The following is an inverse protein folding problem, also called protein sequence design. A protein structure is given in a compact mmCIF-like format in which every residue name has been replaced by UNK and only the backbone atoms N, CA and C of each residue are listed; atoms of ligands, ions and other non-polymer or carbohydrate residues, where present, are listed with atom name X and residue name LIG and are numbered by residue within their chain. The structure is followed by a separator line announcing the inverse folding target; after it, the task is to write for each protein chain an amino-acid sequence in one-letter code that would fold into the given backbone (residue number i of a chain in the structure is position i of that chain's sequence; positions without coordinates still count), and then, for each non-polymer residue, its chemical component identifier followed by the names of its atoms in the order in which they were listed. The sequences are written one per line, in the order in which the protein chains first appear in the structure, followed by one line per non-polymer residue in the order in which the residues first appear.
data_IF_972013940760
#
_entry.id   IF_972013940760
#
_cell.length_a   1.000
_cell.length_b   1.000
_cell.length_c   1.000
_cell.angle_alpha   90.00
_cell.angle_beta   90.00
_cell.angle_gamma   90.00
#
_symmetry.space_group_name_H-M   'P 1'
#
loop_
_entity.id
_entity.type
_entity.pdbx_description
1 polymer ?
#
# COMPACT_ATOMS: atom_id res chain seq x y z
N UNK A 1 -5.17 0.74 -7.42
CA UNK A 1 -4.56 0.04 -9.19
C UNK A 1 -4.78 1.02 -10.10
N UNK A 2 -6.49 1.18 -10.16
CA UNK A 2 -6.98 2.04 -10.88
C UNK A 2 -6.04 3.61 -11.18
N UNK A 3 -6.10 4.36 -10.34
CA UNK A 3 -4.91 5.50 -10.64
C UNK A 3 -3.69 5.18 -11.15
N UNK A 4 -2.78 4.06 -11.06
CA UNK A 4 -1.44 3.36 -11.60
C UNK A 4 -2.17 2.85 -13.23
N UNK A 5 -3.30 2.64 -13.29
CA UNK A 5 -3.13 2.20 -14.91
C UNK A 5 -3.77 3.51 -15.92
N UNK A 6 -4.52 4.83 -14.96
CA UNK A 6 -5.22 5.66 -15.25
C UNK A 6 -3.67 6.54 -15.88
N UNK A 7 -2.74 6.16 -14.80
CA UNK A 7 -1.21 7.33 -15.20
C UNK A 7 -0.49 6.31 -16.86
N UNK A 8 -0.89 5.19 -17.11
CA UNK A 8 -0.37 4.22 -18.09
C UNK A 8 -0.09 3.30 -17.68
N UNK A 9 0.48 2.77 -16.06
CA UNK A 9 0.70 1.49 -16.15
C UNK A 9 0.74 0.26 -16.24
N UNK A 10 1.33 -0.35 -16.59
CA UNK A 10 0.84 -1.71 -17.13
C UNK A 10 1.22 -3.03 -16.64
N UNK A 11 2.19 -2.90 -15.97
CA UNK A 11 2.87 -4.12 -15.07
C UNK A 11 2.70 -3.66 -13.36
N UNK A 12 1.90 -3.79 -12.71
CA UNK A 12 2.03 -3.61 -11.52
C UNK A 12 2.12 -4.75 -10.17
N UNK A 13 3.01 -4.11 -9.70
CA UNK A 13 3.76 -4.90 -8.36
C UNK A 13 3.26 -4.77 -7.11
N UNK A 14 3.31 -5.35 -6.25
CA UNK A 14 2.66 -5.55 -4.96
C UNK A 14 4.00 -5.46 -3.69
N UNK A 15 3.70 -5.11 -2.55
CA UNK A 15 4.75 -5.49 -1.03
C UNK A 15 3.54 -5.63 -0.28
N UNK A 16 2.66 -6.72 0.33
CA UNK A 16 2.25 -7.15 0.63
C UNK A 16 2.62 -8.00 2.23
N UNK A 17 1.98 -7.56 3.82
CA UNK A 17 1.90 -8.32 4.79
C UNK A 17 1.25 -10.08 4.87
N UNK A 18 1.77 -10.96 5.25
CA UNK A 18 1.32 -11.99 5.19
C UNK A 18 0.42 -12.15 6.90
N UNK A 19 0.96 -12.07 7.18
CA UNK A 19 0.70 -12.51 8.98
C UNK A 19 -0.75 -11.31 9.80
N UNK A 20 -1.22 -10.52 8.78
CA UNK A 20 -2.34 -9.86 9.44
C UNK A 20 -3.55 -9.82 8.16
N UNK A 21 -4.73 -9.53 8.93
CA UNK A 21 -5.91 -9.59 7.97
C UNK A 21 -5.47 -8.17 7.13
N UNK A 22 -5.57 -7.07 7.58
CA UNK A 22 -5.06 -6.12 6.68
C UNK A 22 -4.20 -5.90 5.12
N UNK A 23 -3.13 -6.99 5.81
CA UNK A 23 -2.22 -7.40 4.24
C UNK A 23 -2.99 -8.14 3.39
N UNK A 24 -3.44 -9.11 4.02
CA UNK A 24 -5.23 -10.10 3.19
C UNK A 24 -6.20 -8.63 2.37
N UNK A 25 -6.73 -8.12 2.87
CA UNK A 25 -7.43 -7.27 2.71
C UNK A 25 -7.25 -6.28 1.71
N UNK A 26 -5.79 -5.93 1.76
CA UNK A 26 -5.00 -4.94 0.51
C UNK A 26 -4.69 -5.70 -0.39
N UNK A 27 -4.22 -7.12 -0.41
CA UNK A 27 -3.96 -7.55 -1.41
C UNK A 27 -5.29 -8.11 -2.03
N UNK A 28 -6.22 -8.47 -1.39
CA UNK A 28 -7.53 -8.80 -2.18
C UNK A 28 -8.16 -7.58 -3.15
N UNK A 29 -7.99 -6.20 -2.90
CA UNK A 29 -8.16 -5.07 -3.46
C UNK A 29 -7.07 -4.81 -4.23
N UNK A 30 -6.03 -5.22 -4.63
CA UNK A 30 -5.01 -5.15 -5.65
C UNK A 30 -5.68 -5.96 -6.46
N UNK A 31 -5.50 -7.00 -6.09
CA UNK A 31 -6.16 -8.66 -7.39
C UNK A 31 -7.41 -7.61 -7.97
N UNK A 32 -8.58 -7.58 -7.18
CA UNK A 32 -9.46 -7.45 -8.12
C UNK A 32 -9.16 -5.82 -8.91
N UNK A 33 -8.56 -5.22 -8.29
CA UNK A 33 -8.22 -4.64 -9.23
C UNK A 33 -7.38 -4.71 -10.48
N UNK A 34 -6.68 -5.47 -10.58
CA UNK A 34 -5.89 -5.72 -11.67
C UNK A 34 -6.90 -6.65 -12.66
N UNK A 35 -7.33 -7.35 -11.98
CA UNK A 35 -9.03 -8.09 -12.82
C UNK A 35 -9.77 -7.12 -13.39
N UNK A 36 -10.33 -6.67 -12.87
CA UNK A 36 -11.07 -5.31 -13.19
C UNK A 36 -10.65 -4.10 -14.61
N UNK A 37 -9.39 -4.57 -14.51
CA UNK A 37 -8.43 -3.31 -15.37
C UNK A 37 -8.10 -4.14 -16.46
N UNK A 38 -8.30 -5.49 -16.52
CA UNK A 38 -7.90 -6.67 -17.68
C UNK A 38 -6.38 -6.66 -17.65
N UNK A 39 -5.79 -6.81 -15.92
CA UNK A 39 -4.18 -6.85 -16.07
C UNK A 39 -4.32 -8.32 -15.58
N UNK A 40 -3.01 -9.02 -15.63
CA UNK A 40 -2.69 -10.23 -15.72
C UNK A 40 -2.52 -10.28 -14.02
N UNK A 41 -3.18 -10.89 -13.12
CA UNK A 41 -2.42 -11.19 -11.67
C UNK A 41 -1.60 -12.72 -11.59
N UNK A 42 -0.48 -12.08 -11.30
CA UNK A 42 0.52 -13.05 -11.54
C UNK A 42 1.70 -12.95 -10.32
N UNK A 43 1.89 -13.81 -9.67
CA UNK A 43 2.55 -13.99 -8.40
C UNK A 43 3.85 -13.40 -8.17
N UNK A 44 4.46 -13.46 -9.89
CA UNK A 44 6.16 -13.00 -10.04
C UNK A 44 6.31 -11.78 -9.71
N UNK A 45 5.64 -10.74 -9.33
CA UNK A 45 5.44 -9.09 -9.13
C UNK A 45 5.41 -8.71 -7.14
N UNK A 46 4.90 -10.10 -7.02
CA UNK A 46 4.85 -9.86 -5.29
C UNK A 46 5.33 -10.31 -4.47
N UNK A 47 5.91 -9.41 -3.39
CA UNK A 47 6.58 -9.70 -2.60
C UNK A 47 5.82 -9.78 -0.85
N UNK A 48 5.88 -10.93 -0.92
CA UNK A 48 5.15 -11.18 1.05
C UNK A 48 6.63 -11.32 1.72
N UNK A 49 5.83 -10.57 3.22
CA UNK A 49 6.49 -10.17 3.92
C UNK A 49 5.92 -11.02 5.74
N UNK A 50 6.18 -10.97 6.62
CA UNK A 50 5.51 -11.20 7.72
C UNK A 50 6.59 -10.06 8.71
N UNK A 51 5.59 -9.93 10.04
CA UNK A 51 6.01 -9.06 10.88
C UNK A 51 7.65 -9.01 11.58
N UNK A 52 8.18 -10.82 11.84
CA UNK A 52 9.30 -11.02 12.09
C UNK A 52 10.25 -10.25 11.10
N UNK A 53 9.82 -10.67 9.48
CA UNK A 53 10.85 -10.24 8.27
C UNK A 53 11.04 -8.78 8.18
N UNK A 54 9.62 -7.93 8.63
CA UNK A 54 9.76 -6.53 8.50
C UNK A 54 11.06 -6.04 8.70
N UNK A 55 12.31 -6.22 9.49
CA UNK A 55 13.33 -5.61 9.85
C UNK A 55 14.06 -6.29 9.19
N UNK A 56 14.33 -6.64 8.48
CA UNK A 56 15.05 -7.43 7.60
C UNK A 56 14.65 -7.87 5.93
N UNK A 57 13.57 -6.90 5.57
CA UNK A 57 12.62 -6.69 3.96
C UNK A 57 14.04 -5.72 2.80
N UNK A 58 14.57 -4.76 4.03
CA UNK A 58 15.57 -4.09 2.66
C UNK A 58 17.09 -4.01 3.19
N UNK A 59 17.36 -5.23 4.00
CA UNK A 59 18.58 -5.47 4.30
C UNK A 59 19.41 -6.11 3.02
N UNK A 60 21.10 -5.95 2.50
CA UNK A 60 21.49 -6.57 1.29
C UNK A 60 21.42 -8.22 1.02
N UNK A 61 21.13 -8.97 2.09
CA UNK A 61 20.82 -10.18 2.07
C UNK A 61 19.18 -10.51 1.33
N UNK A 62 18.15 -9.52 1.71
CA UNK A 62 17.17 -9.53 1.14
C UNK A 62 16.91 -8.54 -0.08
N UNK A 63 17.49 -7.27 -0.15
CA UNK A 63 16.93 -6.48 -1.74
C UNK A 63 16.90 -6.94 -2.42
N UNK A 64 18.39 -7.86 -2.86
CA UNK A 64 18.60 -7.98 -4.34
C UNK A 64 17.28 -9.18 -4.90
N UNK A 65 16.64 -10.13 -3.70
CA UNK A 65 15.38 -10.92 -4.20
C UNK A 65 14.53 -9.63 -4.45
N UNK A 66 14.02 -8.96 -3.78
CA UNK A 66 12.98 -7.89 -3.42
C UNK A 66 13.10 -7.11 -4.82
N UNK A 67 14.48 -6.34 -5.16
CA UNK A 67 14.45 -5.88 -6.20
C UNK A 67 14.13 -6.12 -7.28
N UNK A 68 14.51 -8.11 -7.71
CA UNK A 68 14.42 -8.93 -8.79
C UNK A 68 12.57 -8.97 -9.28
N UNK A 69 12.30 -9.45 -7.74
CA UNK A 69 10.54 -9.38 -7.88
C UNK A 69 10.02 -8.46 -8.43
N UNK A 70 10.33 -7.20 -7.94
CA UNK A 70 10.14 -5.72 -8.82
C UNK A 70 10.30 -5.72 -9.75
N UNK A 71 11.45 -6.07 -10.21
CA UNK A 71 11.91 -5.57 -11.47
C UNK A 71 11.05 -5.31 -12.68
N UNK A 72 10.99 -4.36 -13.58
CA UNK A 72 9.87 -4.40 -14.49
C UNK A 72 9.10 -4.15 -14.32
N UNK A 73 8.11 -3.49 -12.95
CA UNK A 73 7.18 -3.11 -13.15
C UNK A 73 7.48 -1.69 -13.00
N UNK A 74 6.17 -0.88 -13.58
CA UNK A 74 6.20 0.80 -13.58
C UNK A 74 4.92 0.87 -12.63
N UNK A 75 4.23 0.41 -11.98
CA UNK A 75 3.88 0.81 -10.73
C UNK A 75 3.73 -0.24 -9.62
N UNK A 76 3.67 0.24 -8.23
CA UNK A 76 3.80 -0.65 -7.16
C UNK A 76 2.94 -0.36 -6.22
N UNK A 77 2.17 -0.99 -5.28
CA UNK A 77 1.33 -0.82 -4.47
C UNK A 77 1.85 -1.69 -3.13
N UNK A 78 2.12 -0.76 -1.90
CA UNK A 78 2.68 -1.03 -0.91
C UNK A 78 2.02 -1.11 -0.09
N UNK A 79 1.84 -2.13 1.41
CA UNK A 79 1.53 -2.65 2.55
C UNK A 79 0.76 -1.39 3.54
N UNK A 80 2.17 -0.51 3.20
CA UNK A 80 2.02 0.99 4.14
C UNK A 80 3.10 2.18 3.51
N UNK A 81 2.91 3.24 3.90
CA UNK A 81 4.00 4.03 3.91
C UNK A 81 5.52 3.75 4.07
N UNK A 82 5.56 3.21 5.32
CA UNK A 82 7.03 2.58 5.72
C UNK A 82 7.54 1.62 4.67
N UNK A 83 6.58 0.96 4.02
CA UNK A 83 7.04 -0.38 3.08
C UNK A 83 7.67 1.17 1.42
N UNK A 84 6.53 1.48 1.54
CA UNK A 84 6.80 2.59 0.00
C UNK A 84 8.00 3.48 0.40
N UNK A 85 8.02 3.69 1.34
CA UNK A 85 9.75 4.49 1.40
C UNK A 85 10.62 3.35 1.35
N UNK A 86 10.88 2.47 1.90
CA UNK A 86 12.20 1.49 1.79
C UNK A 86 11.98 1.03 0.28
N UNK A 87 10.86 0.69 -0.65
CA UNK A 87 10.77 0.34 -2.06
C UNK A 87 11.55 1.55 -2.90
N UNK A 88 11.32 2.94 -2.54
CA UNK A 88 11.35 3.59 -2.87
C UNK A 88 13.53 3.77 -3.50
N UNK A 89 13.74 4.16 -1.73
CA UNK A 89 14.84 3.63 -1.32
C UNK A 89 15.93 2.27 -2.19
N UNK A 90 15.47 1.62 -2.17
CA UNK A 90 15.62 0.47 -2.60
C UNK A 90 15.70 0.61 -4.44
N UNK A 91 14.81 1.46 -5.13
CA UNK A 91 14.49 1.15 -6.72
C UNK A 91 15.59 2.67 -6.92
N UNK A 92 15.83 3.46 -6.09
CA UNK A 92 16.81 4.12 -6.14
C UNK A 92 18.39 3.89 -6.01
N UNK A 93 18.60 2.78 -5.26
CA UNK A 93 20.03 2.69 -4.59
C UNK A 93 20.13 1.86 -6.11
N UNK A 94 18.94 0.91 -6.81
CA UNK A 94 19.40 0.37 -8.21
C UNK A 94 19.08 1.37 -9.81
N UNK A 95 19.37 2.40 -9.45
CA UNK A 95 19.04 3.89 -10.39
C UNK A 95 17.62 3.53 -11.06
N UNK A 96 16.52 3.56 -10.38
CA UNK A 96 15.29 3.55 -10.89
C UNK A 96 14.89 4.49 -10.46
N UNK A 97 14.48 5.46 -11.02
CA UNK A 97 14.03 6.73 -10.50
C UNK A 97 11.99 7.00 -10.11
N UNK A 98 11.53 7.50 -9.09
CA UNK A 98 10.39 7.62 -8.86
C UNK A 98 10.39 9.34 -9.07
N UNK A 99 9.09 9.31 -9.57
CA UNK A 99 8.01 8.50 -10.49
C UNK A 99 8.15 8.09 -11.76
N UNK A 100 9.42 8.87 -12.26
CA UNK A 100 9.51 8.63 -13.69
C UNK A 100 9.80 7.63 -14.44
N UNK A 101 10.40 6.38 -13.91
CA UNK A 101 10.08 5.07 -14.22
C UNK A 101 9.31 4.33 -13.57
N UNK A 102 8.80 4.77 -12.45
CA UNK A 102 8.15 3.58 -11.86
C UNK A 102 7.15 4.39 -10.44
N UNK A 103 5.96 4.04 -10.72
CA UNK A 103 4.84 4.88 -9.88
C UNK A 103 4.88 3.95 -8.13
N UNK A 104 4.71 5.11 -7.25
CA UNK A 104 4.92 4.03 -6.11
C UNK A 104 3.48 4.55 -4.95
N UNK A 105 2.62 4.01 -4.50
CA UNK A 105 1.93 4.15 -3.32
C UNK A 105 1.84 3.18 -2.25
N UNK A 106 1.29 4.35 -1.17
CA UNK A 106 1.50 3.66 -0.01
C UNK A 106 0.06 3.53 0.66
N UNK A 107 0.31 3.77 2.11
CA UNK A 107 -0.92 3.20 2.96
C UNK A 107 -0.86 3.83 3.82
N UNK A 108 -1.82 4.66 4.87
CA UNK A 108 -1.98 5.35 5.78
C UNK A 108 -1.47 6.67 6.22
N UNK A 109 -1.04 7.33 5.39
CA UNK A 109 -0.38 9.13 5.03
C UNK A 109 -0.06 9.22 6.08
N UNK A 110 0.83 8.53 6.75
CA UNK A 110 1.90 8.51 8.00
C UNK A 110 2.41 9.83 7.77
N UNK A 111 3.14 10.20 8.67
CA UNK A 111 3.92 11.10 8.50
C UNK A 111 5.26 10.83 7.65
N UNK A 112 5.92 9.71 7.21
CA UNK A 112 6.71 9.29 6.64
C UNK A 112 6.17 9.60 4.84
N UNK A 113 5.36 9.35 4.65
CA UNK A 113 4.73 9.74 3.46
C UNK A 113 4.87 11.30 2.68
N UNK A 114 4.93 12.00 4.18
CA UNK A 114 5.12 13.88 3.61
C UNK A 114 6.67 14.32 3.71
N UNK A 115 7.65 13.35 5.17
CA UNK A 115 9.29 13.50 5.12
C UNK A 115 9.54 12.52 4.07
N UNK A 116 9.64 11.76 3.39
CA UNK A 116 10.03 10.99 2.36
C UNK A 116 10.88 11.86 1.11
N UNK A 117 12.11 12.00 0.73
CA UNK A 117 12.47 12.87 -0.38
C UNK A 117 11.96 12.89 -1.55
N UNK A 118 10.91 11.81 -2.10
CA UNK A 118 10.00 11.68 -2.70
C UNK A 118 8.40 11.45 -1.88
N UNK A 119 7.83 12.87 -2.05
CA UNK A 119 6.66 11.98 -1.45
C UNK A 119 5.86 11.35 -1.47
N UNK A 120 4.85 10.18 -0.54
CA UNK A 120 4.39 9.18 -1.03
C UNK A 120 2.77 9.31 -1.19
N UNK A 121 2.26 9.37 -2.36
CA UNK A 121 1.25 9.19 -2.43
C UNK A 121 0.77 7.96 -1.54
N UNK A 122 -0.68 8.13 -1.21
CA UNK A 122 -1.47 7.48 0.03
C UNK A 122 -2.58 7.64 0.25
N UNK A 123 -3.23 6.26 1.16
CA UNK A 123 -4.70 6.21 0.91
C UNK A 123 -4.58 7.02 2.45
N UNK A 124 -5.66 7.98 3.07
CA UNK A 124 -5.44 8.70 4.13
C UNK A 124 -6.42 7.42 5.18
N UNK A 125 -6.26 6.91 6.09
CA UNK A 125 -6.49 6.36 7.21
C UNK A 125 -7.13 7.31 8.23
N UNK A 126 -8.67 7.13 8.11
CA UNK A 126 -9.34 8.35 9.28
C UNK A 126 -9.81 8.26 10.51
N UNK A 127 -8.71 7.79 11.28
CA UNK A 127 -8.09 7.80 12.34
C UNK A 127 -9.56 8.55 13.33
N UNK A 128 -9.32 9.78 13.14
CA UNK A 128 -10.05 10.41 14.23
C UNK A 128 -11.67 10.01 14.12
N UNK A 129 -12.14 10.16 12.99
CA UNK A 129 -13.92 9.35 12.09
C UNK A 129 -14.00 7.91 12.57
N UNK A 130 -13.01 7.20 12.81
CA UNK A 130 -12.97 5.44 13.46
C UNK A 130 -12.54 5.45 14.50
N UNK A 131 -12.05 6.35 15.27
CA UNK A 131 -12.16 6.78 16.46
C UNK A 131 -13.19 6.82 17.37
N UNK A 132 -13.84 7.87 16.73
CA UNK A 132 -15.43 8.63 17.21
C UNK A 132 -16.58 7.55 16.89
N UNK A 133 -16.74 6.85 15.52
CA UNK A 133 -17.37 5.56 14.79
C UNK A 133 -17.73 4.68 16.26
N UNK A 134 -15.91 3.52 16.25
CA UNK A 134 -16.13 2.88 17.45
C UNK A 134 -16.80 3.36 19.05
N UNK A 135 -16.34 4.62 19.07
CA UNK A 135 -17.14 4.65 21.13
C UNK A 135 -18.22 4.91 20.84
N UNK A 136 -19.05 5.77 19.66
CA UNK A 136 -19.96 5.78 19.57
C UNK A 136 -20.96 4.47 19.42
N UNK A 137 -20.61 3.29 18.40
CA UNK A 137 -21.35 2.12 18.43
C UNK A 137 -21.13 1.69 19.85
N UNK A 138 -20.45 1.57 20.81
CA UNK A 138 -20.11 0.86 22.06
C UNK A 138 -20.68 1.71 23.20
N UNK A 139 -21.14 2.73 23.21
CA UNK A 139 -22.24 3.78 23.40
C UNK A 139 -23.49 3.14 24.07
N UNK A 140 -23.49 2.69 22.01
CA UNK A 140 -25.01 2.50 21.91
C UNK A 140 -25.19 1.18 22.30
N UNK A 141 -24.81 0.41 21.78
CA UNK A 141 -24.51 -1.36 22.10
C UNK A 141 -24.56 -1.45 23.90
N UNK A 142 -23.69 -0.90 24.44
CA UNK A 142 -23.91 -0.95 26.12
C UNK A 142 -25.87 0.39 26.74
N UNK A 143 -26.15 1.02 25.95
CA UNK A 143 -26.97 1.74 26.53
C UNK A 143 -28.36 0.68 25.65
N UNK A 144 -28.66 0.08 24.66
CA UNK A 144 -29.57 -0.46 23.60
C UNK A 144 -29.25 -2.01 24.11
N UNK A 145 -28.61 -2.99 24.26
CA UNK A 145 -27.84 -4.58 24.42
C UNK A 145 -28.36 -4.42 22.99
N UNK A 146 -28.12 -3.94 21.88
CA UNK A 146 -28.42 -4.53 20.91
C UNK A 146 -27.14 -4.62 19.92
N UNK A 147 -26.70 -5.30 19.13
CA UNK A 147 -25.68 -5.01 18.61
C UNK A 147 -25.26 -4.36 16.81
N UNK A 148 -24.66 -3.50 17.03
CA UNK A 148 -24.52 -2.00 15.81
C UNK A 148 -23.83 -3.11 14.59
N UNK A 149 -24.63 -2.87 13.78
CA UNK A 149 -23.87 -3.30 11.66
C UNK A 149 -22.51 -2.17 11.48
N UNK A 150 -21.84 -3.26 10.61
CA UNK A 150 -20.61 -3.19 10.65
C UNK A 150 -20.61 -1.92 9.79
N UNK A 151 -19.72 -0.91 10.23
CA UNK A 151 -19.55 0.32 9.61
C UNK A 151 -18.17 0.60 8.63
N UNK A 152 -18.20 0.56 7.20
CA UNK A 152 -17.42 0.94 6.58
C UNK A 152 -16.74 2.83 6.44
N UNK A 153 -15.74 2.95 6.39
CA UNK A 153 -15.67 4.46 6.54
C UNK A 153 -14.57 4.76 4.68
N UNK A 154 -14.93 5.58 4.08
CA UNK A 154 -13.83 6.25 3.06
C UNK A 154 -12.87 6.14 3.19
N UNK A 155 -11.43 6.12 2.15
CA UNK A 155 -10.21 6.36 3.05
C UNK A 155 -9.96 6.99 1.18
N UNK A 156 -9.75 8.29 1.35
CA UNK A 156 -9.30 8.80 0.31
C UNK A 156 -7.94 8.93 -0.28
N UNK A 157 -7.84 9.02 -1.34
CA UNK A 157 -6.47 8.92 -1.62
C UNK A 157 -5.29 10.03 -1.88
N UNK A 158 -4.71 10.54 -1.28
CA UNK A 158 -3.68 12.10 -1.19
C UNK A 158 -2.65 11.43 -2.53
N UNK A 159 -2.95 11.89 -3.44
CA UNK A 159 -1.61 12.59 -4.60
C UNK A 159 -0.85 13.16 -4.51
N UNK A 160 0.54 12.85 -4.49
CA UNK A 160 1.35 13.36 -3.64
C UNK A 160 2.59 13.06 -5.10
N UNK A 161 4.06 13.20 -4.68
CA UNK A 161 5.33 13.17 -6.67
C UNK A 161 4.99 11.93 -6.26
N UNK A 162 5.11 10.39 -5.61
CA UNK A 162 5.36 9.27 -6.16
C UNK A 162 4.69 8.95 -7.44
N UNK A 163 3.50 9.47 -7.59
CA UNK A 163 2.58 9.19 -8.45
C UNK A 163 2.39 10.30 -10.02
N UNK A 164 2.79 11.61 -9.12
CA UNK A 164 3.10 12.77 -10.93
C UNK A 164 4.17 12.40 -11.47
N UNK A 165 3.74 12.30 -12.47
CA UNK A 165 4.49 12.06 -14.32
C UNK A 165 4.09 12.85 -14.73
#
# INVERSE_FOLDING_TARGET
VDLLIEKGCRRIGGVFKSDDMQGHGRYAGFSEGLIHNGCVLGDDNVVWYTTAERSRLFRPDNSDYMFERLRGCDGIVCYNDQIAYGVIDLLQKHNVRVPEDVLVIGFDDSSISEYSPVKITSFVHPKVEMGRAAANKLIHMLRSGDPEQPLVLDMPLHEKESTRR
#
